data_IF_104387453057
#
_entry.id   IF_104387453057
#
_cell.length_a   1.000
_cell.length_b   1.000
_cell.length_c   1.000
_cell.angle_alpha   90.00
_cell.angle_beta   90.00
_cell.angle_gamma   90.00
#
_symmetry.space_group_name_H-M   'P 1'
#
loop_
_entity.id
_entity.type
_entity.pdbx_description
1 polymer ?
#
# COMPACT_ATOMS: atom_id res chain seq x y z
N UNK A 1 -9.22 -18.22 -18.95
CA UNK A 1 -9.87 -17.42 -17.72
C UNK A 1 -10.26 -16.04 -17.89
N UNK A 2 -11.64 -15.99 -17.80
CA UNK A 2 -12.38 -14.78 -17.80
C UNK A 2 -11.63 -13.72 -17.03
N UNK A 3 -11.34 -12.57 -17.00
CA UNK A 3 -10.84 -11.66 -16.57
C UNK A 3 -11.97 -10.97 -15.83
N UNK A 4 -12.66 -11.14 -14.52
CA UNK A 4 -13.49 -10.70 -14.13
C UNK A 4 -13.26 -9.00 -14.05
N UNK A 5 -13.66 -7.90 -14.89
CA UNK A 5 -13.18 -6.59 -14.63
C UNK A 5 -13.83 -5.84 -13.41
N UNK A 6 -12.96 -5.69 -12.42
CA UNK A 6 -13.01 -5.06 -11.49
C UNK A 6 -13.10 -2.94 -11.67
N UNK A 7 -13.83 -2.36 -10.86
CA UNK A 7 -13.95 -1.36 -10.75
C UNK A 7 -12.33 -1.05 -10.39
N UNK A 8 -11.89 0.66 -10.48
CA UNK A 8 -10.69 1.21 -9.26
C UNK A 8 -11.43 1.27 -8.39
N UNK A 9 -10.72 0.63 -6.99
CA UNK A 9 -10.43 1.47 -5.89
C UNK A 9 -9.58 1.73 -4.88
N UNK A 10 -10.69 2.22 -3.57
CA UNK A 10 -9.28 3.37 -3.02
C UNK A 10 -9.75 2.15 -1.68
N UNK A 11 -9.08 1.22 -0.94
CA UNK A 11 -9.12 1.35 0.71
C UNK A 11 -8.86 2.05 1.51
N UNK A 12 -8.97 2.52 2.38
CA UNK A 12 -8.41 3.38 3.59
C UNK A 12 -8.67 2.70 5.00
N UNK A 13 -7.77 2.00 6.02
CA UNK A 13 -7.90 1.54 7.13
C UNK A 13 -6.77 2.43 8.48
N UNK A 14 -7.49 3.01 8.77
CA UNK A 14 -6.84 3.45 10.53
C UNK A 14 -6.99 2.34 11.09
N UNK A 15 -5.17 2.21 11.74
CA UNK A 15 -4.73 0.98 12.38
C UNK A 15 -4.54 1.80 13.87
N UNK A 16 -5.55 1.36 14.64
CA UNK A 16 -5.40 2.07 16.20
C UNK A 16 -4.99 1.68 17.07
N UNK A 17 -4.71 0.43 16.98
CA UNK A 17 -4.59 -0.75 17.80
C UNK A 17 -3.63 -1.85 17.53
N UNK A 18 -2.41 -2.31 18.60
CA UNK A 18 -2.13 -3.55 18.09
C UNK A 18 -3.38 -5.12 17.94
N UNK A 19 -4.37 -4.95 17.38
CA UNK A 19 -4.96 -6.05 17.23
C UNK A 19 -5.61 -5.84 15.54
N UNK A 20 -5.45 -4.62 15.39
CA UNK A 20 -5.41 -4.23 13.49
C UNK A 20 -4.17 -4.40 12.63
N UNK A 21 -3.21 -4.63 13.84
CA UNK A 21 -1.94 -5.27 13.00
C UNK A 21 -1.87 -6.47 12.06
N UNK A 22 -3.52 -7.63 13.00
CA UNK A 22 -3.39 -8.82 12.70
C UNK A 22 -4.73 -8.94 11.38
N UNK A 23 -4.80 -7.71 11.16
CA UNK A 23 -6.29 -7.34 9.34
C UNK A 23 -5.81 -7.63 7.94
N UNK A 24 -6.20 -8.40 7.52
CA UNK A 24 -5.56 -9.27 6.39
C UNK A 24 -5.65 -8.25 5.50
N UNK A 25 -4.83 -8.23 4.07
CA UNK A 25 -4.42 -7.71 3.30
C UNK A 25 -4.41 -8.45 1.91
N UNK A 26 -5.09 -7.49 0.77
CA UNK A 26 -4.92 -8.52 -0.36
C UNK A 26 -3.76 -7.05 -1.40
N UNK A 27 -2.55 -7.46 -1.38
CA UNK A 27 -2.33 -6.39 -2.57
C UNK A 27 -2.11 -7.26 -3.83
N UNK A 28 -2.63 -6.35 -4.41
CA UNK A 28 -2.38 -6.63 -6.36
C UNK A 28 -1.28 -6.29 -6.45
N UNK A 29 -1.03 -6.26 -8.32
CA UNK A 29 0.66 -6.22 -8.75
C UNK A 29 0.33 -5.09 -9.23
N UNK A 30 -0.96 -4.17 -9.16
CA UNK A 30 -1.09 -2.95 -9.47
C UNK A 30 -0.86 -2.23 -8.42
N UNK A 31 -1.07 -2.28 -7.50
CA UNK A 31 -1.27 -1.45 -6.02
C UNK A 31 -0.54 -0.75 -5.98
N UNK A 32 -0.99 0.53 -5.65
CA UNK A 32 -0.11 1.98 -5.09
C UNK A 32 -0.75 1.44 -3.47
N UNK A 33 0.16 1.68 -2.39
CA UNK A 33 0.57 1.14 -0.93
C UNK A 33 0.79 2.87 -0.87
N UNK A 34 0.49 3.36 0.19
CA UNK A 34 0.38 4.56 0.59
C UNK A 34 -0.14 4.92 2.63
N UNK A 35 1.06 5.35 3.10
CA UNK A 35 0.84 5.72 4.49
C UNK A 35 1.54 7.31 4.36
N UNK A 36 0.56 7.93 4.76
CA UNK A 36 0.79 9.74 4.54
C UNK A 36 1.64 10.06 5.76
N UNK A 37 1.37 9.66 7.01
CA UNK A 37 1.50 9.83 8.42
C UNK A 37 3.22 9.61 8.61
N UNK A 38 4.04 8.40 7.41
CA UNK A 38 5.16 8.05 7.48
C UNK A 38 5.83 8.42 6.11
N UNK A 39 5.31 8.94 5.45
CA UNK A 39 5.63 9.67 4.12
C UNK A 39 5.99 8.38 3.38
N UNK A 40 5.23 7.18 3.38
CA UNK A 40 5.74 6.03 2.52
C UNK A 40 4.60 5.98 1.50
N UNK A 41 5.04 6.17 0.46
CA UNK A 41 4.42 5.24 -0.88
C UNK A 41 5.14 4.22 -1.42
N UNK A 42 4.52 3.28 -2.03
CA UNK A 42 5.32 2.57 -2.33
C UNK A 42 4.07 1.65 -3.75
N UNK A 43 5.06 2.60 -4.60
CA UNK A 43 4.43 2.57 -5.65
C UNK A 43 4.37 0.18 -7.05
N UNK A 44 3.70 -0.10 -7.54
CA UNK A 44 3.83 -1.08 -8.27
C UNK A 44 4.67 -0.95 -9.34
N UNK A 45 6.05 -1.79 -9.36
CA UNK A 45 7.02 -1.82 -10.42
C UNK A 45 6.41 -3.12 -11.62
N UNK A 46 7.59 -3.02 -12.37
CA UNK A 46 7.64 -4.06 -14.07
C UNK A 46 7.35 -5.58 -12.87
N UNK A 47 8.07 -5.83 -12.18
CA UNK A 47 7.84 -7.11 -11.43
C UNK A 47 6.92 -7.32 -10.02
N UNK A 48 6.06 -6.34 -9.62
CA UNK A 48 5.34 -6.31 -8.44
C UNK A 48 4.11 -7.79 -8.69
N UNK A 49 4.55 -8.63 -7.42
CA UNK A 49 3.37 -9.32 -7.85
C UNK A 49 2.50 -9.35 -6.40
N UNK A 50 1.00 -9.60 -6.49
CA UNK A 50 -0.08 -9.60 -5.76
C UNK A 50 0.47 -10.33 -4.57
N UNK A 51 0.20 -10.51 -3.23
CA UNK A 51 -0.17 -11.30 -2.44
C UNK A 51 -0.87 -11.18 -1.43
N UNK A 52 -1.41 -12.09 -0.45
CA UNK A 52 -2.06 -11.86 0.43
C UNK A 52 -0.87 -12.15 2.20
N UNK A 53 -1.56 -10.92 2.89
CA UNK A 53 -0.92 -10.83 4.42
C UNK A 53 -1.37 -9.73 5.28
N UNK A 54 -1.42 -9.18 6.48
CA UNK A 54 -1.81 -8.80 7.08
C UNK A 54 -0.92 -7.14 7.30
N UNK A 55 -1.73 -6.20 8.29
CA UNK A 55 -0.91 -5.08 8.37
C UNK A 55 0.36 -5.03 8.56
N UNK A 56 0.44 -5.87 9.93
CA UNK A 56 2.08 -5.93 10.44
C UNK A 56 3.11 -6.40 9.49
N UNK A 57 2.68 -7.79 8.40
CA UNK A 57 3.33 -8.06 7.29
C UNK A 57 3.70 -7.18 6.44
N UNK A 58 2.71 -5.71 6.26
CA UNK A 58 2.81 -5.26 5.02
C UNK A 58 3.61 -4.11 5.85
N UNK A 59 3.84 -3.48 6.92
CA UNK A 59 4.74 -2.60 7.47
C UNK A 59 6.19 -3.22 7.96
N UNK A 60 6.01 -4.46 8.41
CA UNK A 60 7.84 -5.21 8.25
C UNK A 60 8.05 -5.08 6.86
N UNK A 61 7.51 -5.53 5.92
CA UNK A 61 8.14 -5.61 4.33
C UNK A 61 8.68 -3.90 4.35
N UNK A 62 7.96 -2.89 4.24
CA UNK A 62 8.43 -1.81 4.14
C UNK A 62 9.77 -1.40 4.92
N UNK A 63 9.72 -1.67 6.57
CA UNK A 63 10.78 -1.45 7.20
C UNK A 63 12.18 -2.68 6.48
N UNK A 64 11.87 -3.92 6.15
CA UNK A 64 12.61 -4.07 5.31
C UNK A 64 13.61 -3.68 4.28
N UNK A 65 12.85 -2.66 3.37
CA UNK A 65 12.63 -1.76 2.48
C UNK A 65 13.60 -0.77 2.81
N UNK A 66 13.19 0.30 3.99
CA UNK A 66 13.70 1.11 4.65
C UNK A 66 14.94 0.68 4.99
N UNK A 67 15.18 -0.50 5.35
CA UNK A 67 16.50 -1.12 6.41
C UNK A 67 17.69 -1.64 5.08
N UNK A 68 17.24 -1.69 3.60
CA UNK A 68 17.98 -2.14 2.61
C UNK A 68 18.07 -0.90 2.23
N UNK A 69 17.84 0.25 2.25
CA UNK A 69 18.42 1.54 1.38
C UNK A 69 19.12 2.31 2.90
N UNK A 70 19.52 1.94 4.07
CA UNK A 70 19.55 3.01 4.93
C UNK A 70 21.72 2.30 4.55
N UNK A 71 21.56 0.80 4.39
CA UNK A 71 23.05 0.26 3.89
C UNK A 71 23.86 0.80 3.13
N UNK A 72 23.28 1.58 2.13
CA UNK A 72 23.83 2.51 0.75
C UNK A 72 23.80 3.71 1.11
N UNK A 73 23.01 4.38 1.97
CA UNK A 73 22.43 6.04 2.26
C UNK A 73 23.78 6.90 3.02
N UNK A 74 23.86 7.61 3.31
CA UNK A 74 24.56 8.54 4.03
C UNK A 74 23.83 8.36 5.20
N UNK A 75 25.00 8.90 6.40
CA UNK A 75 24.30 9.25 7.61
C UNK A 75 23.21 9.38 8.58
N UNK A 76 22.98 10.76 7.47
CA UNK A 76 21.51 11.17 7.93
C UNK A 76 20.14 10.55 7.35
N UNK A 77 20.41 9.97 6.31
CA UNK A 77 19.16 8.73 5.84
C UNK A 77 19.60 7.66 6.95
N UNK A 78 20.21 7.34 6.97
CA UNK A 78 20.72 6.36 8.23
C UNK A 78 19.80 6.95 9.31
N UNK A 79 19.54 7.84 10.25
CA UNK A 79 19.32 8.44 11.16
C UNK A 79 17.95 8.20 10.73
N UNK A 80 17.15 8.99 9.49
CA UNK A 80 15.83 9.01 8.97
C UNK A 80 15.43 7.98 9.23
N UNK A 81 15.79 6.95 8.59
CA UNK A 81 15.00 5.15 8.05
C UNK A 81 15.39 4.74 9.72
N UNK A 82 16.27 4.96 10.72
CA UNK A 82 15.84 4.22 11.97
C UNK A 82 14.85 5.01 12.54
N UNK A 83 14.59 6.15 12.70
CA UNK A 83 12.99 6.54 12.91
C UNK A 83 12.37 6.39 12.23
N UNK A 84 12.09 6.14 10.90
CA UNK A 84 10.62 5.42 10.47
C UNK A 84 10.91 4.02 11.08
N UNK A 85 11.88 2.82 11.17
CA UNK A 85 11.78 1.92 11.70
C UNK A 85 11.01 1.95 12.80
N UNK A 86 11.72 2.65 14.10
CA UNK A 86 11.21 2.53 15.27
C UNK A 86 9.82 3.32 15.08
N UNK A 87 9.15 3.67 14.74
CA UNK A 87 7.94 4.59 14.61
C UNK A 87 6.86 2.95 13.76
N UNK A 88 7.14 2.04 12.83
CA UNK A 88 6.78 1.33 12.85
C UNK A 88 6.72 0.50 13.68
N UNK A 89 7.55 -0.05 14.26
CA UNK A 89 7.45 -1.13 15.73
C UNK A 89 6.68 -0.47 16.93
N UNK A 90 6.24 0.75 16.86
CA UNK A 90 5.36 0.99 17.62
C UNK A 90 3.78 1.06 17.00
N UNK A 91 3.62 1.25 15.78
CA UNK A 91 2.68 0.84 14.80
C UNK A 91 1.58 -0.66 15.02
N UNK A 92 2.98 -1.29 15.24
CA UNK A 92 2.46 -2.93 15.53
C UNK A 92 2.32 -3.25 16.99
N UNK A 93 2.64 -2.40 17.82
CA UNK A 93 2.23 -2.89 19.34
C UNK A 93 1.16 -1.49 19.66
N UNK A 94 0.82 -1.11 18.57
CA UNK A 94 -0.54 -0.29 19.05
C UNK A 94 -0.32 0.96 19.85
N UNK A 95 0.87 1.54 19.52
CA UNK A 95 1.38 2.41 20.74
C UNK A 95 1.15 4.11 19.61
N UNK A 96 1.04 3.99 18.40
CA UNK A 96 0.85 5.30 17.65
C UNK A 96 -0.10 4.54 16.78
N UNK A 97 -0.54 5.48 16.16
CA UNK A 97 -1.82 5.17 14.90
C UNK A 97 -1.03 5.81 13.77
N UNK A 98 -1.79 5.20 12.66
CA UNK A 98 -1.95 5.40 11.15
C UNK A 98 -3.07 4.90 10.44
N UNK A 99 -2.95 5.72 9.01
CA UNK A 99 -3.92 5.35 8.21
C UNK A 99 -2.75 4.54 6.89
N UNK A 100 -3.71 3.25 6.78
CA UNK A 100 -3.03 2.54 5.65
C UNK A 100 -3.95 2.91 4.72
N UNK A 101 -3.38 3.18 2.81
CA UNK A 101 -4.48 3.44 1.89
C UNK A 101 -4.21 2.68 0.84
N UNK A 102 -4.57 1.99 0.06
CA UNK A 102 -4.56 0.74 -1.18
C UNK A 102 -5.54 1.81 -2.00
N UNK A 103 -4.35 1.95 -3.28
CA UNK A 103 -5.24 2.65 -4.53
C UNK A 103 -4.77 1.41 -5.36
N UNK A 104 -5.75 0.67 -6.32
CA UNK A 104 -5.65 -0.37 -7.09
C UNK A 104 -6.62 0.20 -8.25
N UNK A 105 -5.64 0.34 -9.23
CA UNK A 105 -6.82 0.75 -10.43
C UNK A 105 -7.31 -0.10 -11.30
N UNK A 106 -6.59 -1.40 -10.94
CA UNK A 106 -7.40 -2.30 -11.30
C UNK A 106 -8.23 -3.53 -10.25
N UNK A 107 -8.44 -2.84 -9.27
CA UNK A 107 -9.80 -3.03 -8.17
C UNK A 107 -9.37 -4.59 -7.90
N UNK A 108 -8.49 -5.31 -7.77
CA UNK A 108 -7.91 -6.46 -7.10
C UNK A 108 -7.84 -6.67 -5.81
N UNK A 109 -7.18 -4.96 -5.36
CA UNK A 109 -6.54 -4.81 -3.68
C UNK A 109 -7.86 -5.19 -2.69
N UNK A 110 -8.10 -5.42 -1.41
CA UNK A 110 -8.69 -5.22 -0.55
C UNK A 110 -7.96 -5.53 0.99
N UNK A 111 -8.63 -4.80 1.51
CA UNK A 111 -8.75 -5.02 3.26
C UNK A 111 -9.76 -6.11 4.43
N UNK A 112 -9.54 -6.80 4.00
CA UNK A 112 -10.96 -7.86 4.65
C UNK A 112 -10.81 -7.26 6.15
N UNK A 113 -11.55 -6.26 6.64
CA UNK A 113 -11.97 -5.50 8.05
C UNK A 113 -13.47 -4.68 7.33
N UNK A 114 -14.20 -4.88 8.45
CA UNK A 114 -15.59 -3.78 8.62
C UNK A 114 -15.02 -2.11 8.88
N UNK A 115 -13.97 -2.38 9.22
CA UNK A 115 -13.36 -0.87 9.27
C UNK A 115 -12.81 -0.42 8.27
N UNK A 116 -12.65 -1.10 7.02
CA UNK A 116 -12.02 -0.53 6.12
C UNK A 116 -13.32 0.61 5.20
N UNK A 117 -12.49 1.43 5.20
CA UNK A 117 -13.47 2.31 4.28
C UNK A 117 -12.91 2.06 2.71
N UNK A 118 -14.15 1.38 1.63
CA UNK A 118 -13.79 1.33 0.17
C UNK A 118 -14.37 2.35 -0.65
N UNK A 119 -13.84 3.23 -1.02
CA UNK A 119 -14.11 4.08 -1.92
C UNK A 119 -13.87 4.32 -3.44
N UNK A 120 -14.38 4.10 -4.49
CA UNK A 120 -14.03 4.28 -5.94
C UNK A 120 -12.87 5.28 -6.34
N UNK A 121 -12.22 4.84 -7.08
CA UNK A 121 -11.18 6.49 -7.86
C UNK A 121 -11.53 7.09 -9.11
N UNK A 122 -11.39 8.44 -9.00
CA UNK A 122 -11.94 9.11 -9.96
C UNK A 122 -10.71 8.87 -11.77
N UNK A 123 -11.39 9.29 -12.34
CA UNK A 123 -10.52 9.71 -14.15
C UNK A 123 -9.42 10.28 -13.52
N UNK A 124 -9.01 11.23 -13.01
CA UNK A 124 -8.02 12.07 -12.50
C UNK A 124 -7.23 11.69 -11.90
N UNK A 125 -7.56 11.08 -10.87
CA UNK A 125 -6.76 10.26 -9.48
C UNK A 125 -6.09 8.66 -10.27
N UNK A 126 -6.61 7.86 -11.45
CA UNK A 126 -6.09 7.27 -12.16
C UNK A 126 -4.94 7.68 -12.83
N UNK A 127 -5.11 8.42 -13.59
CA UNK A 127 -3.51 9.84 -14.42
C UNK A 127 -2.41 9.03 -13.69
N UNK A 128 -2.79 9.41 -12.38
CA UNK A 128 -1.60 9.62 -11.43
C UNK A 128 -0.91 8.13 -10.97
N UNK A 129 -1.61 7.59 -11.01
CA UNK A 129 -1.34 5.94 -10.26
C UNK A 129 -0.45 5.11 -11.96
N UNK A 130 0.49 4.00 -10.94
CA UNK A 130 1.01 3.11 -12.03
C UNK A 130 0.17 1.92 -11.94
N UNK A 131 0.49 1.26 -12.51
CA UNK A 131 -0.10 -0.16 -13.64
C UNK A 131 1.25 -1.12 -13.41
N UNK A 132 2.35 -1.18 -13.17
CA UNK A 132 3.65 -1.92 -13.18
C UNK A 132 3.99 -2.28 -14.66
N UNK A 133 4.11 -3.00 -14.91
CA UNK A 133 4.73 -3.30 -15.81
C UNK A 133 3.72 -3.67 -17.51
N UNK A 134 2.19 -3.65 -17.19
CA UNK A 134 1.58 -3.57 -17.92
C UNK A 134 1.03 -2.13 -18.82
N UNK A 135 1.61 -1.99 -19.88
CA UNK A 135 0.91 -1.37 -21.08
C UNK A 135 -0.51 -1.36 -20.84
N UNK A 136 -1.50 -0.98 -19.79
CA UNK A 136 -3.13 -1.30 -19.96
C UNK A 136 -3.09 0.75 -20.19
N UNK A 137 -3.67 0.89 -21.53
CA UNK A 137 -4.41 1.80 -22.34
C UNK A 137 -5.46 2.17 -21.58
N UNK A 138 -6.35 2.58 -20.56
CA UNK A 138 -7.55 2.51 -20.68
C UNK A 138 -8.16 3.33 -21.90
N UNK A 139 -8.61 2.26 -22.82
CA UNK A 139 -9.72 2.81 -24.08
C UNK A 139 -10.84 3.02 -23.21
N UNK A 140 -10.89 4.44 -23.37
CA UNK A 140 -12.03 5.06 -22.79
C UNK A 140 -13.23 4.48 -23.82
N UNK A 141 -14.13 3.61 -23.21
CA UNK A 141 -15.64 3.48 -23.91
C UNK A 141 -16.18 4.76 -24.23
N UNK A 142 -15.82 5.06 -25.37
CA UNK A 142 -16.70 6.26 -26.11
C UNK A 142 -18.15 5.15 -26.27
N UNK A 143 -19.31 5.24 -25.91
CA UNK A 143 -20.52 4.86 -26.34
C UNK A 143 -20.79 6.59 -27.27
#
# INVERSE_FOLDING_TARGET
>A
MPIEIKEPSRYSLNVESACDASIRIVKSSTCTIKIPELGVTVEPGPLSEGYISNVEGLLSRISKVISMGMKMGEDEEKKNGKELIDRINKLIEGQETVCIILEDPLGYSAIASDKAIKESLTEEELKDLKYGDSDFEIIPNNC
#
